data_IF_489968140262
#
_entry.id   IF_489968140262
#
_cell.length_a   1.000
_cell.length_b   1.000
_cell.length_c   1.000
_cell.angle_alpha   90.00
_cell.angle_beta   90.00
_cell.angle_gamma   90.00
#
_symmetry.space_group_name_H-M   'P 1'
#
loop_
_entity.id
_entity.type
_entity.pdbx_description
1 polymer ?
#
# COMPACT_ATOMS: atom_id res chain seq x y z
N UNK A 1 -11.39 1.42 -24.21
CA UNK A 1 -11.04 1.90 -22.81
C UNK A 1 -9.52 1.78 -22.56
N UNK A 2 -8.74 2.59 -21.77
CA UNK A 2 -7.07 2.75 -21.29
C UNK A 2 -7.71 2.23 -19.58
N UNK A 3 -6.71 1.59 -19.38
CA UNK A 3 -6.13 1.38 -18.17
C UNK A 3 -5.65 2.41 -17.65
N UNK A 4 -4.64 2.92 -18.32
CA UNK A 4 -4.20 4.34 -17.99
C UNK A 4 -4.68 5.71 -18.43
N UNK A 5 -5.26 5.92 -17.49
CA UNK A 5 -6.73 7.09 -17.39
C UNK A 5 -6.35 8.39 -16.66
N UNK A 6 -6.82 9.16 -16.58
CA UNK A 6 -6.89 10.69 -15.97
C UNK A 6 -7.21 10.59 -14.44
N UNK A 7 -9.12 9.87 -15.15
CA UNK A 7 -9.34 9.45 -13.51
C UNK A 7 -8.95 8.46 -12.72
N UNK A 8 -8.42 7.13 -13.22
CA UNK A 8 -7.12 6.51 -12.68
C UNK A 8 -6.05 7.25 -11.75
N UNK A 9 -5.20 7.88 -12.30
CA UNK A 9 -4.10 8.38 -11.91
C UNK A 9 -4.40 9.78 -10.87
N UNK A 10 -5.87 10.65 -10.62
CA UNK A 10 -6.64 11.62 -10.14
C UNK A 10 -7.28 10.21 -8.90
N UNK A 11 -7.38 9.02 -9.11
CA UNK A 11 -7.71 8.49 -8.20
C UNK A 11 -6.78 8.30 -6.68
N UNK A 12 -5.72 7.42 -7.07
CA UNK A 12 -4.16 7.42 -7.10
C UNK A 12 -3.80 9.12 -5.96
N UNK A 13 -3.61 10.00 -7.06
CA UNK A 13 -3.32 11.56 -6.27
C UNK A 13 -3.97 11.96 -5.41
N UNK A 14 -5.30 11.40 -5.27
CA UNK A 14 -6.28 12.01 -4.46
C UNK A 14 -5.71 11.55 -3.20
N UNK A 15 -5.16 10.15 -2.81
CA UNK A 15 -4.66 9.67 -1.93
C UNK A 15 -3.56 10.40 -0.95
N UNK A 16 -2.46 11.28 -1.57
CA UNK A 16 -2.14 12.56 -1.00
C UNK A 16 -2.52 13.16 -0.30
N UNK A 17 -3.67 13.39 -0.68
CA UNK A 17 -4.50 14.29 0.49
C UNK A 17 -5.49 13.47 1.90
N UNK A 18 -5.05 12.08 1.62
CA UNK A 18 -5.56 11.07 2.90
C UNK A 18 -4.57 11.39 4.05
N UNK A 19 -4.68 11.94 4.99
CA UNK A 19 -4.15 12.11 6.15
C UNK A 19 -4.19 10.91 7.04
N UNK A 20 -3.11 10.02 7.34
CA UNK A 20 -3.21 8.94 8.29
C UNK A 20 -3.36 9.83 9.69
N UNK A 21 -3.03 8.56 10.51
CA UNK A 21 -3.19 9.26 11.74
C UNK A 21 -3.94 10.52 12.39
N UNK A 22 -5.37 10.75 11.73
CA UNK A 22 -5.66 11.87 12.08
C UNK A 22 -6.24 12.21 13.75
N UNK A 23 -6.46 11.53 14.40
CA UNK A 23 -6.29 11.58 15.64
C UNK A 23 -5.43 11.04 16.83
N UNK A 24 -4.12 11.40 16.62
CA UNK A 24 -2.64 11.53 17.28
C UNK A 24 -1.74 12.53 16.73
N UNK A 25 -1.25 13.07 17.65
CA UNK A 25 -0.24 14.33 17.19
C UNK A 25 1.30 13.66 16.11
N UNK A 26 0.68 14.36 15.70
CA UNK A 26 1.94 14.24 14.50
C UNK A 26 3.08 15.22 13.85
N UNK A 27 4.30 15.03 13.69
CA UNK A 27 5.54 15.98 13.98
C UNK A 27 5.38 16.49 12.30
N UNK A 28 4.68 15.26 11.53
CA UNK A 28 4.61 15.88 9.86
C UNK A 28 3.46 14.78 9.45
N UNK A 29 3.08 15.59 8.36
CA UNK A 29 1.95 14.74 7.67
C UNK A 29 2.37 13.51 6.99
N UNK A 30 1.32 12.57 7.21
CA UNK A 30 1.40 11.47 6.81
C UNK A 30 0.52 10.46 5.98
N UNK A 31 0.82 10.89 4.85
CA UNK A 31 -0.28 10.24 3.56
C UNK A 31 -0.28 9.30 3.28
N UNK A 32 -1.76 8.85 2.76
CA UNK A 32 -2.32 7.68 2.16
C UNK A 32 -1.05 6.95 1.17
N UNK A 33 -0.85 7.79 0.38
CA UNK A 33 0.14 7.76 -0.61
C UNK A 33 1.37 6.80 -0.34
N UNK A 34 1.96 8.04 0.50
CA UNK A 34 3.74 7.32 1.37
C UNK A 34 3.41 6.23 1.62
N UNK A 35 1.88 6.00 2.43
CA UNK A 35 2.57 4.51 3.09
C UNK A 35 1.85 3.28 1.92
N UNK A 36 1.32 4.13 0.59
CA UNK A 36 1.25 2.81 0.09
C UNK A 36 2.48 2.68 -0.46
N UNK A 37 3.43 3.27 -0.83
CA UNK A 37 4.94 3.34 -1.43
C UNK A 37 5.65 2.99 -0.82
N UNK A 38 5.57 2.60 0.45
CA UNK A 38 6.53 2.03 1.57
C UNK A 38 5.84 0.46 1.65
N UNK A 39 4.42 0.57 1.67
CA UNK A 39 3.90 -1.22 1.24
C UNK A 39 4.38 -1.87 0.30
N UNK A 40 4.30 -1.13 -1.01
CA UNK A 40 4.98 -1.96 -2.46
C UNK A 40 6.15 -1.75 -2.40
N UNK A 41 7.48 -1.22 -1.57
CA UNK A 41 8.68 -1.14 -1.33
C UNK A 41 9.03 -2.56 -0.40
N UNK A 42 8.57 -2.44 1.00
CA UNK A 42 8.84 -3.31 1.95
C UNK A 42 7.92 -4.86 1.38
N UNK A 43 6.87 -4.82 0.30
CA UNK A 43 6.81 -6.23 -0.48
C UNK A 43 7.55 -7.14 -1.34
N UNK A 44 8.00 -5.95 -1.89
CA UNK A 44 9.60 -6.44 -2.51
C UNK A 44 10.48 -6.86 -2.04
N UNK A 45 11.48 -6.37 -0.85
CA UNK A 45 12.21 -6.82 0.03
C UNK A 45 11.78 -8.07 0.43
N UNK A 46 10.12 -8.42 0.98
CA UNK A 46 9.81 -9.63 1.25
C UNK A 46 10.01 -10.63 0.23
N UNK A 47 9.68 -10.41 -0.76
CA UNK A 47 8.99 -11.63 -1.97
C UNK A 47 10.64 -11.94 -2.58
N UNK A 48 11.70 -10.89 -2.39
CA UNK A 48 13.67 -10.60 -2.59
C UNK A 48 13.91 -12.08 -1.54
N UNK A 49 13.05 -11.74 -0.35
CA UNK A 49 13.91 -12.44 0.77
C UNK A 49 13.48 -14.11 0.80
N UNK A 50 12.20 -14.55 -0.12
CA UNK A 50 11.39 -15.15 0.35
C UNK A 50 11.91 -16.20 -1.15
N UNK A 51 12.21 -15.41 -2.46
CA UNK A 51 13.41 -15.81 -3.42
C UNK A 51 14.61 -16.31 -2.72
N UNK A 52 15.38 -15.71 -2.45
CA UNK A 52 16.80 -16.21 -1.95
C UNK A 52 16.79 -17.31 -1.05
N UNK A 53 15.31 -17.99 -0.25
CA UNK A 53 14.95 -19.25 0.16
C UNK A 53 14.81 -20.05 -0.51
N UNK A 54 14.66 -19.60 -2.08
CA UNK A 54 14.24 -20.70 -2.72
C UNK A 54 12.76 -21.06 -3.62
N UNK A 55 11.87 -19.93 -2.86
CA UNK A 55 10.43 -19.87 -3.43
C UNK A 55 10.40 -19.31 -4.50
N UNK A 56 9.45 -20.13 -5.04
CA UNK A 56 8.89 -19.10 -6.62
C UNK A 56 7.69 -18.25 -6.22
N UNK A 57 8.23 -16.90 -6.62
CA UNK A 57 6.76 -15.39 -6.30
C UNK A 57 6.37 -15.54 -7.45
N UNK A 58 5.01 -15.35 -7.63
CA UNK A 58 4.66 -14.75 -8.54
C UNK A 58 4.48 -12.99 -8.15
N UNK A 59 5.35 -12.70 -8.56
CA UNK A 59 5.13 -11.39 -9.08
C UNK A 59 3.67 -10.34 -9.49
N UNK A 60 3.28 -10.68 -10.37
CA UNK A 60 2.04 -10.06 -10.67
C UNK A 60 0.95 -10.14 -9.46
N UNK A 61 1.36 -11.37 -9.02
CA UNK A 61 0.50 -11.61 -7.74
C UNK A 61 0.56 -10.33 -6.49
N UNK A 62 2.04 -10.09 -6.27
CA UNK A 62 2.63 -8.90 -5.32
C UNK A 62 2.10 -7.77 -5.78
N UNK A 63 2.46 -7.37 -7.34
CA UNK A 63 1.86 -6.34 -7.92
C UNK A 63 0.86 -5.92 -7.85
N UNK A 64 -0.35 -6.74 -8.33
CA UNK A 64 -1.39 -6.50 -8.32
C UNK A 64 -2.03 -6.30 -7.03
N UNK A 65 -1.85 -7.32 -6.12
CA UNK A 65 -2.37 -7.28 -4.57
C UNK A 65 -1.73 -5.86 -3.79
N UNK A 66 -0.82 -4.75 -4.21
CA UNK A 66 -0.43 -3.53 -3.66
C UNK A 66 -1.07 -2.65 -4.37
N UNK A 67 -2.09 -3.01 -5.97
CA UNK A 67 -1.99 -1.78 -6.47
C UNK A 67 -3.70 -1.96 -6.20
N UNK A 68 -4.29 -3.48 -6.02
CA UNK A 68 -5.71 -3.35 -5.85
C UNK A 68 -6.24 -3.24 -4.24
N UNK A 69 -5.47 -3.36 -3.39
CA UNK A 69 -5.58 -2.71 -2.15
C UNK A 69 -5.33 -1.61 -1.50
N UNK A 70 -4.73 -1.01 -2.39
CA UNK A 70 -4.59 0.47 -2.71
C UNK A 70 -5.87 1.51 -3.30
N UNK A 71 -6.17 0.86 -4.38
CA UNK A 71 -7.47 1.26 -4.90
C UNK A 71 -8.90 1.11 -4.05
N UNK A 72 -8.79 -0.43 -2.98
CA UNK A 72 -9.77 -0.21 -2.02
C UNK A 72 -9.85 0.74 -1.53
N UNK A 73 -8.59 0.80 -0.85
CA UNK A 73 -8.22 2.11 0.15
C UNK A 73 -8.41 3.40 -0.08
N UNK A 74 -8.65 3.84 -1.59
CA UNK A 74 -8.57 5.34 -1.89
C UNK A 74 -9.92 5.25 -2.29
N UNK A 75 -10.81 4.86 -2.64
CA UNK A 75 -11.83 4.58 -2.84
C UNK A 75 -12.60 4.61 -1.40
N UNK A 76 -12.38 3.91 -0.16
CA UNK A 76 -13.21 3.85 0.79
C UNK A 76 -12.81 4.70 1.87
N UNK A 77 -12.11 5.69 1.31
CA UNK A 77 -11.45 6.97 2.07
C UNK A 77 -11.43 6.79 3.79
N UNK A 78 -11.49 7.75 4.43
CA UNK A 78 -11.95 8.08 5.78
C UNK A 78 -12.18 7.02 7.00
N UNK A 79 -12.02 5.68 6.76
CA UNK A 79 -12.52 5.13 7.81
C UNK A 79 -11.57 4.45 8.30
N UNK A 80 -11.71 4.70 10.14
CA UNK A 80 -11.13 4.56 11.09
C UNK A 80 -10.68 2.69 11.11
N UNK A 81 -9.73 2.44 11.09
CA UNK A 81 -9.50 1.37 11.33
C UNK A 81 -10.16 0.13 11.58
N UNK A 82 -10.38 0.51 13.29
CA UNK A 82 -11.28 -0.18 13.99
C UNK A 82 -12.82 -0.72 13.52
N UNK A 83 -13.18 0.66 12.83
CA UNK A 83 -14.80 0.48 12.47
C UNK A 83 -14.21 -0.25 10.78
N UNK A 84 -13.26 -0.05 10.31
CA UNK A 84 -13.40 -0.83 8.84
C UNK A 84 -12.81 -2.09 8.95
N UNK A 85 -12.03 -2.88 10.52
CA UNK A 85 -12.38 -4.29 10.44
C UNK A 85 -13.28 -4.88 11.27
N UNK A 86 -14.29 -4.30 11.60
CA UNK A 86 -15.65 -4.78 11.74
C UNK A 86 -16.20 -4.51 10.51
N UNK A 87 -16.71 -3.87 9.76
CA UNK A 87 -17.49 -3.56 8.62
C UNK A 87 -16.93 -4.70 8.07
N UNK A 88 -15.82 -4.79 7.81
CA UNK A 88 -15.23 -5.85 6.61
C UNK A 88 -15.67 -7.39 7.35
N UNK A 89 -15.40 -7.54 8.18
CA UNK A 89 -16.03 -8.75 9.15
C UNK A 89 -17.22 -9.45 9.16
N UNK A 90 -18.12 -8.21 9.16
CA UNK A 90 -19.17 -8.39 9.49
C UNK A 90 -20.11 -8.04 7.87
N UNK A 91 -19.89 -7.57 7.00
CA UNK A 91 -20.47 -7.10 6.00
C UNK A 91 -19.84 -6.84 4.68
N UNK A 92 -18.76 -8.33 4.72
CA UNK A 92 -17.58 -8.19 3.35
C UNK A 92 -18.11 -8.03 1.89
N UNK A 93 -19.08 -8.67 1.82
CA UNK A 93 -19.45 -8.71 0.68
C UNK A 93 -20.14 -7.25 -0.19
N UNK A 94 -21.24 -6.39 0.84
CA UNK A 94 -21.99 -5.14 1.12
C UNK A 94 -20.75 -4.43 0.32
N UNK A 95 -19.55 -4.38 1.03
CA UNK A 95 -18.00 -3.30 1.26
C UNK A 95 -17.73 -3.32 -0.02
N UNK A 96 -17.63 -4.97 -0.36
CA UNK A 96 -17.14 -5.38 -1.62
C UNK A 96 -17.99 -4.62 -3.07
N UNK A 97 -19.04 -4.61 -2.86
CA UNK A 97 -20.00 -4.09 -3.95
C UNK A 97 -19.71 -2.63 -4.31
N UNK A 98 -20.10 -2.00 -2.81
CA UNK A 98 -20.01 -0.22 -2.73
C UNK A 98 -18.59 0.01 -3.03
N UNK A 99 -17.31 -0.81 -3.06
CA UNK A 99 -16.44 -0.37 -3.65
C UNK A 99 -15.74 -0.66 -5.45
N UNK A 100 -16.98 -1.36 -5.92
CA UNK A 100 -17.02 -1.59 -7.07
C UNK A 100 -17.87 -0.66 -7.95
N UNK A 101 -18.92 -0.44 -6.75
CA UNK A 101 -20.02 0.86 -7.45
C UNK A 101 -19.09 2.03 -7.49
N UNK A 102 -18.29 2.52 -6.40
CA UNK A 102 -17.29 3.90 -6.20
C UNK A 102 -16.19 3.89 -6.94
N UNK A 103 -15.60 2.68 -7.31
CA UNK A 103 -14.93 2.67 -8.33
C UNK A 103 -15.58 2.64 -9.71
N UNK A 104 -16.41 2.32 -10.11
CA UNK A 104 -17.02 2.58 -11.78
C UNK A 104 -17.78 3.71 -11.80
N UNK A 105 -18.35 4.76 -10.29
CA UNK A 105 -18.22 6.16 -10.48
C UNK A 105 -17.31 7.10 -10.63
N UNK A 106 -15.96 6.79 -9.96
CA UNK A 106 -15.00 7.70 -10.06
C UNK A 106 -13.90 7.40 -11.51
N UNK A 107 -14.08 5.86 -12.45
CA UNK A 107 -13.54 5.60 -12.87
C UNK A 107 -14.90 5.09 -14.09
N UNK A 108 -15.54 5.96 -14.80
CA UNK A 108 -16.55 5.15 -15.68
C UNK A 108 -16.16 4.31 -17.05
N UNK A 109 -14.70 5.31 -17.45
CA UNK A 109 -14.41 3.93 -18.78
C UNK A 109 -13.82 3.69 -18.72
N UNK A 110 -13.49 2.72 -17.34
CA UNK A 110 -12.05 2.42 -16.89
C UNK A 110 -12.03 0.78 -17.76
N UNK A 111 -10.68 0.51 -18.13
CA UNK A 111 -10.41 -0.99 -19.10
C UNK A 111 -11.27 -2.22 -18.29
N UNK A 112 -11.96 -2.79 -18.93
CA UNK A 112 -12.37 -4.20 -18.56
C UNK A 112 -11.80 -5.11 -17.84
N UNK A 113 -9.74 -5.34 -18.44
CA UNK A 113 -9.30 -6.13 -17.97
C UNK A 113 -9.04 -5.51 -16.55
N UNK A 114 -8.55 -4.21 -16.09
CA UNK A 114 -8.44 -3.58 -14.80
C UNK A 114 -9.46 -4.05 -13.58
N UNK A 115 -10.82 -3.68 -14.44
CA UNK A 115 -12.13 -3.70 -13.62
C UNK A 115 -12.09 -5.43 -13.13
N UNK A 116 -11.98 -5.86 -14.34
CA UNK A 116 -12.31 -7.66 -13.64
C UNK A 116 -10.98 -8.08 -12.72
N UNK A 117 -9.74 -7.74 -12.83
CA UNK A 117 -8.69 -8.03 -11.75
C UNK A 117 -8.98 -7.44 -10.32
N UNK A 118 -9.77 -6.21 -10.29
CA UNK A 118 -10.16 -5.42 -9.12
C UNK A 118 -11.32 -6.50 -8.69
N UNK A 119 -11.88 -6.78 -9.55
CA UNK A 119 -13.16 -7.59 -8.84
C UNK A 119 -13.13 -9.08 -8.15
N UNK A 120 -12.12 -9.46 -8.91
CA UNK A 120 -11.22 -11.14 -8.48
C UNK A 120 -10.71 -11.00 -7.07
N UNK A 121 -9.96 -9.89 -7.24
CA UNK A 121 -9.12 -9.78 -5.68
C UNK A 121 -10.34 -9.26 -4.61
N UNK A 122 -11.51 -8.60 -5.22
CA UNK A 122 -12.16 -8.41 -4.17
C UNK A 122 -13.17 -9.57 -3.80
N UNK A 123 -13.09 -10.53 -4.40
CA UNK A 123 -14.13 -11.52 -3.94
C UNK A 123 -13.50 -12.79 -4.23
N UNK A 124 -12.02 -12.94 -4.03
CA UNK A 124 -11.32 -13.87 -3.92
C UNK A 124 -11.57 -14.49 -2.43
N UNK A 125 -12.27 -15.86 -2.34
CA UNK A 125 -11.37 -16.57 -0.86
C UNK A 125 -10.25 -16.92 -0.55
N UNK A 126 -9.91 -17.35 -1.34
CA UNK A 126 -8.26 -18.31 -0.69
C UNK A 126 -7.59 -17.39 -0.56
N UNK A 127 -6.28 -16.56 0.35
CA UNK A 127 -4.90 -16.46 0.22
C UNK A 127 -4.23 -16.72 -0.52
N UNK A 128 -3.38 -16.12 -1.04
CA UNK A 128 -2.46 -16.62 -1.59
C UNK A 128 -1.00 -16.23 -0.22
N UNK A 129 -0.06 -16.99 -1.10
CA UNK A 129 1.24 -16.83 0.09
C UNK A 129 1.89 -14.90 -0.65
N UNK A 130 1.57 -14.55 -2.02
CA UNK A 130 1.33 -13.64 -2.36
C UNK A 130 0.92 -12.42 -1.22
N UNK A 131 -0.33 -13.04 -1.22
CA UNK A 131 -1.37 -12.07 -0.65
C UNK A 131 -0.62 -12.10 0.80
N UNK A 132 -0.12 -12.58 1.83
CA UNK A 132 0.46 -12.75 2.76
C UNK A 132 1.86 -11.72 2.89
N UNK A 133 2.42 -12.14 1.69
CA UNK A 133 3.59 -10.85 1.60
C UNK A 133 3.04 -9.30 1.45
N UNK A 134 1.75 -9.22 0.78
CA UNK A 134 1.54 -7.90 0.71
C UNK A 134 1.05 -7.59 2.00
N UNK A 135 0.08 -8.29 2.98
CA UNK A 135 -0.24 -8.02 4.30
C UNK A 135 0.46 -7.79 5.50
N UNK A 136 1.87 -8.70 5.29
CA UNK A 136 2.83 -8.47 6.36
C UNK A 136 3.61 -7.14 5.57
N UNK A 137 3.52 -6.51 4.38
CA UNK A 137 4.18 -5.10 4.11
C UNK A 137 3.05 -4.07 4.66
N UNK A 138 2.18 -4.68 4.86
CA UNK A 138 1.13 -3.54 5.35
C UNK A 138 0.74 -3.03 6.73
N UNK A 139 1.71 -4.00 7.48
CA UNK A 139 1.30 -4.04 8.81
C UNK A 139 2.79 -3.47 9.56
N UNK A 140 4.37 -3.83 8.58
CA UNK A 140 5.79 -3.17 8.53
C UNK A 140 5.39 -2.01 8.25
N UNK A 141 5.07 -1.87 6.95
CA UNK A 141 4.59 -0.24 6.87
C UNK A 141 4.21 0.89 7.83
N UNK A 142 3.20 0.31 8.59
CA UNK A 142 2.06 0.75 9.15
C UNK A 142 2.89 1.18 10.55
N UNK A 143 3.33 -0.10 11.03
CA UNK A 143 4.29 0.44 12.65
C UNK A 143 5.51 0.88 12.16
N UNK A 144 6.21 1.20 10.86
CA UNK A 144 7.47 2.15 11.01
C UNK A 144 6.42 3.29 10.86
N UNK A 145 5.78 4.34 10.33
CA UNK A 145 4.93 5.16 11.02
C UNK A 145 4.12 5.52 11.91
N UNK A 146 3.91 4.63 12.64
CA UNK A 146 3.98 4.58 13.83
C UNK A 146 4.79 4.67 14.82
N UNK A 147 6.17 4.71 14.72
CA UNK A 147 7.07 4.90 15.25
C UNK A 147 7.56 6.63 15.16
N UNK A 148 6.95 6.95 14.29
CA UNK A 148 7.21 8.29 14.29
C UNK A 148 6.54 8.99 15.05
N UNK A 149 5.70 8.80 15.65
CA UNK A 149 4.53 9.27 16.00
C UNK A 149 4.59 8.90 17.67
N UNK A 150 4.98 7.46 17.95
CA UNK A 150 4.26 7.46 19.50
C UNK A 150 5.22 8.36 20.40
N UNK A 151 6.65 8.99 20.33
CA UNK A 151 7.02 9.62 21.10
C UNK A 151 6.37 10.84 21.62
N UNK A 152 5.72 11.27 20.94
CA UNK A 152 4.68 12.22 21.40
C UNK A 152 3.40 12.13 21.64
N UNK A 153 2.90 10.67 21.67
CA UNK A 153 2.03 10.54 22.30
C UNK A 153 1.69 9.61 23.02
N UNK A 154 3.29 9.26 23.87
CA UNK A 154 3.66 7.94 24.83
C UNK A 154 2.27 8.19 26.07
N UNK A 155 1.94 9.33 26.67
CA UNK A 155 0.66 9.59 27.30
C UNK A 155 -0.54 9.89 26.90
N UNK A 156 -0.71 9.81 25.65
CA UNK A 156 -2.22 8.75 25.31
C UNK A 156 -2.90 8.19 25.89
N UNK A 157 -4.35 8.18 26.07
CA UNK A 157 -5.21 6.91 25.90
C UNK A 157 -4.82 6.13 24.88
N UNK A 158 -4.59 4.76 25.21
CA UNK A 158 -4.89 4.06 24.55
C UNK A 158 -3.57 3.38 22.95
N UNK A 159 -2.59 4.42 23.67
CA UNK A 159 -1.56 3.91 22.64
C UNK A 159 -0.53 2.76 23.17
N UNK A 160 -0.81 2.24 24.34
CA UNK A 160 0.18 1.13 24.52
C UNK A 160 -0.53 -0.04 24.03
N UNK A 161 -2.02 0.07 23.77
CA UNK A 161 -2.59 -0.79 23.60
C UNK A 161 -2.67 -1.20 21.64
N UNK A 162 -2.60 0.54 21.41
CA UNK A 162 -2.13 0.22 19.73
C UNK A 162 -0.79 -0.38 19.45
N UNK A 163 0.12 0.03 19.91
CA UNK A 163 1.45 -0.58 20.06
C UNK A 163 1.41 -2.28 19.90
N UNK A 164 0.69 -2.71 20.78
CA UNK A 164 0.68 -3.92 21.38
C UNK A 164 0.21 -5.11 20.25
N UNK A 165 -1.15 -4.37 20.01
CA UNK A 165 -1.93 -4.42 19.03
C UNK A 165 -1.00 -4.76 17.65
N UNK A 166 -0.46 -3.75 17.13
CA UNK A 166 0.71 -3.81 15.71
C UNK A 166 1.38 -4.81 15.49
N UNK A 167 2.09 -4.88 17.13
CA UNK A 167 3.35 -5.99 17.28
C UNK A 167 2.81 -7.40 17.39
N UNK A 168 1.69 -7.79 17.57
CA UNK A 168 1.08 -9.05 17.52
C UNK A 168 0.61 -9.06 16.24
N UNK A 169 -0.11 -8.20 15.40
CA UNK A 169 -0.38 -8.60 13.94
C UNK A 169 1.20 -8.92 13.31
N UNK A 170 2.15 -8.06 13.65
CA UNK A 170 3.14 -8.42 12.88
C UNK A 170 3.91 -10.12 13.41
N UNK A 171 3.45 -10.46 14.24
CA UNK A 171 3.66 -11.41 14.91
C UNK A 171 3.08 -13.00 14.25
N UNK A 172 1.75 -12.69 13.48
CA UNK A 172 1.17 -13.53 12.91
C UNK A 172 2.06 -13.47 11.17
N UNK A 173 3.03 -12.89 10.57
CA UNK A 173 3.71 -13.23 9.67
C UNK A 173 5.42 -13.38 9.64
N UNK A 174 6.16 -13.76 11.44
CA UNK A 174 6.89 -14.23 11.98
C UNK A 174 7.37 -15.66 10.19
N UNK A 175 6.27 -16.30 9.91
CA UNK A 175 6.87 -17.38 9.02
C UNK A 175 7.01 -16.73 7.17
N UNK A 176 6.94 -15.36 7.13
CA UNK A 176 7.22 -15.08 6.01
C UNK A 176 8.74 -14.21 6.27
N UNK A 177 9.16 -14.78 5.13
CA UNK A 177 10.95 -13.93 5.37
C UNK A 177 11.42 -13.18 5.23
N UNK A 178 12.14 -12.52 6.10
CA UNK A 178 12.42 -10.82 5.79
C UNK A 178 11.72 -10.16 7.36
N UNK A 179 10.82 -10.81 7.59
CA UNK A 179 9.36 -10.32 8.31
C UNK A 179 10.49 -9.48 9.75
N UNK A 180 11.08 -10.62 10.22
CA UNK A 180 11.96 -10.65 11.58
C UNK A 180 12.59 -9.26 11.82
N UNK A 181 13.57 -9.94 10.36
CA UNK A 181 14.46 -8.75 10.14
C UNK A 181 14.12 -7.59 10.25
N UNK A 182 13.13 -7.13 10.01
CA UNK A 182 12.81 -5.95 9.26
C UNK A 182 11.92 -5.21 10.95
N UNK A 183 11.27 -6.17 12.04
CA UNK A 183 10.99 -5.95 13.18
C UNK A 183 12.18 -5.51 13.65
N UNK A 184 13.41 -5.66 13.90
CA UNK A 184 14.63 -5.36 14.37
C UNK A 184 15.73 -4.74 13.92
N UNK A 185 16.71 -3.66 14.38
CA UNK A 185 18.07 -3.88 14.02
C UNK A 185 18.57 -4.49 12.87
N UNK A 186 18.69 -3.92 11.32
CA UNK A 186 19.90 -4.82 10.82
C UNK A 186 19.44 -4.32 9.34
N UNK A 187 20.55 -4.52 8.78
CA UNK A 187 20.91 -4.11 7.27
C UNK A 187 19.17 -3.83 6.76
N UNK A 188 19.00 -5.00 6.47
CA UNK A 188 17.21 -5.10 6.12
C UNK A 188 16.12 -3.95 6.68
N UNK A 189 15.51 -3.61 8.45
CA UNK A 189 15.67 -2.88 8.43
C UNK A 189 16.28 -1.45 7.91
N UNK A 190 17.22 -1.46 8.12
CA UNK A 190 18.17 0.16 7.60
C UNK A 190 17.76 0.66 5.71
N UNK A 191 17.77 -0.73 5.27
CA UNK A 191 16.74 -0.17 3.76
C UNK A 191 15.46 -0.06 3.94
N UNK A 192 14.68 -0.37 4.20
CA UNK A 192 13.64 -0.51 5.16
C UNK A 192 13.07 1.05 4.94
N UNK A 193 14.01 1.65 6.07
CA UNK A 193 13.86 2.68 6.84
C UNK A 193 14.54 3.88 5.99
N UNK A 194 15.48 3.87 5.39
CA UNK A 194 16.13 4.52 3.91
C UNK A 194 14.80 4.68 3.39
N UNK A 195 14.42 3.86 2.55
CA UNK A 195 12.97 4.26 1.71
C UNK A 195 12.12 4.87 2.24
N UNK A 196 11.49 4.79 3.67
CA UNK A 196 10.36 5.37 4.19
C UNK A 196 10.92 6.73 4.41
N UNK A 197 11.97 6.99 4.62
CA UNK A 197 12.34 8.32 4.77
C UNK A 197 12.46 9.22 3.88
N UNK A 198 12.50 8.59 2.18
CA UNK A 198 12.18 9.35 1.14
C UNK A 198 11.09 10.12 1.18
N UNK A 199 9.99 10.03 2.48
CA UNK A 199 8.62 10.75 2.49
C UNK A 199 8.83 12.07 2.88
N UNK A 200 10.35 12.48 3.11
CA UNK A 200 10.35 13.48 4.14
C UNK A 200 11.10 14.46 2.67
N UNK A 201 11.63 14.16 1.59
CA UNK A 201 11.90 14.55 0.98
C UNK A 201 10.81 15.30 -0.41
N UNK A 202 10.66 16.62 -0.52
CA UNK A 202 9.37 17.33 -1.62
C UNK A 202 9.84 16.69 -2.68
N UNK A 203 9.03 16.54 -3.69
CA UNK A 203 9.53 16.62 -5.19
C UNK A 203 8.67 18.23 -5.50
N UNK A 204 9.47 18.80 -6.22
CA UNK A 204 9.40 20.23 -6.80
C UNK A 204 9.37 21.34 -6.01
N UNK A 205 10.26 20.99 -4.88
CA UNK A 205 10.24 22.17 -3.98
C UNK A 205 10.09 23.96 -4.13
N UNK A 206 10.27 23.94 -5.20
CA UNK A 206 10.59 25.33 -5.94
C UNK A 206 8.97 25.77 -6.39
N UNK A 207 8.37 24.75 -6.77
CA UNK A 207 6.63 25.29 -6.95
C UNK A 207 5.66 24.84 -6.23
N UNK A 208 4.85 25.91 -6.38
CA UNK A 208 3.50 25.59 -5.70
C UNK A 208 2.74 24.65 -5.74
N UNK A 209 1.86 23.63 -5.17
CA UNK A 209 1.45 22.73 -5.23
C UNK A 209 0.52 21.87 -4.14
N UNK A 210 -1.11 21.76 -4.81
CA UNK A 210 -1.97 21.25 -3.40
C UNK A 210 -2.79 19.82 -4.59
N UNK A 211 -2.30 18.33 -4.15
CA UNK A 211 -1.94 18.18 -2.50
C UNK A 211 0.38 18.43 -2.97
N UNK A 212 0.65 18.60 -1.47
CA UNK A 212 2.38 17.90 -1.62
C UNK A 212 2.47 16.72 -2.20
N UNK A 213 3.53 16.70 -2.98
CA UNK A 213 3.94 15.34 -3.53
C UNK A 213 5.47 14.82 -2.74
N UNK A 214 5.92 13.97 -1.99
CA UNK A 214 7.12 13.49 -1.87
C UNK A 214 8.00 12.81 -2.72
N UNK A 215 8.96 12.49 -2.68
CA UNK A 215 9.80 11.88 -3.55
C UNK A 215 8.63 10.43 -3.42
N UNK A 216 8.79 9.93 -2.45
CA UNK A 216 8.13 8.25 -2.18
C UNK A 216 6.84 8.26 -2.62
N UNK A 217 6.01 9.07 -2.28
CA UNK A 217 4.49 8.80 -3.70
C UNK A 217 4.55 9.40 -4.55
N UNK A 218 5.65 10.21 -5.22
CA UNK A 218 5.65 10.03 -6.53
C UNK A 218 6.21 9.00 -7.51
N UNK A 219 7.48 8.22 -6.46
CA UNK A 219 7.63 7.16 -6.94
C UNK A 219 6.77 6.23 -7.10
N UNK A 220 5.62 5.93 -6.22
CA UNK A 220 4.54 5.02 -6.55
C UNK A 220 3.25 5.37 -7.53
N UNK A 221 3.40 6.65 -7.93
CA UNK A 221 2.76 7.35 -8.81
C UNK A 221 3.41 7.04 -10.19
N UNK A 222 4.39 6.84 -10.52
CA UNK A 222 5.17 6.43 -11.73
C UNK A 222 4.84 5.08 -11.61
N UNK A 223 5.34 4.19 -11.01
CA UNK A 223 5.17 2.58 -10.31
C UNK A 223 3.38 2.23 -11.41
N UNK A 224 2.39 3.04 -10.95
CA UNK A 224 1.03 2.83 -10.62
C UNK A 224 0.70 2.96 -12.80
N UNK A 225 1.43 3.85 -12.86
CA UNK A 225 0.89 4.77 -14.25
C UNK A 225 1.98 3.85 -15.27
N UNK A 226 3.03 2.85 -14.70
CA UNK A 226 3.78 1.74 -15.50
C UNK A 226 2.97 0.57 -15.99
N UNK A 227 2.03 0.31 -14.55
CA UNK A 227 1.50 -1.19 -14.23
C UNK A 227 0.18 -0.74 -15.08
N UNK A 228 -0.58 0.47 -15.29
CA UNK A 228 -1.76 0.85 -15.66
C UNK A 228 -1.45 0.22 -17.28
N UNK A 229 -0.05 0.92 -17.81
CA UNK A 229 0.29 0.99 -19.48
C UNK A 229 0.51 -0.23 -19.36
N UNK A 230 0.89 -1.17 -18.90
CA UNK A 230 1.23 -2.64 -19.09
C UNK A 230 -0.09 -3.58 -19.77
N UNK A 231 -1.10 -2.99 -18.38
CA UNK A 231 -2.16 -3.66 -18.45
C UNK A 231 -2.61 -3.49 -19.91
N UNK A 232 -2.60 -2.17 -20.96
CA UNK A 232 -3.11 -1.85 -22.46
C UNK A 232 -2.08 -1.80 -22.93
N UNK A 233 -0.86 -2.68 -23.10
CA UNK A 233 -0.59 -3.54 -23.72
C UNK A 233 -0.25 -4.94 -23.58
N UNK A 234 -0.97 -5.03 -22.78
CA UNK A 234 -1.08 -6.85 -22.12
C UNK A 234 0.15 -7.23 -21.69
N UNK A 235 0.99 -6.41 -21.42
CA UNK A 235 2.49 -6.95 -20.98
C UNK A 235 2.12 -7.25 -19.49
N UNK A 236 2.96 -8.42 -19.18
CA UNK A 236 2.86 -9.60 -17.83
C UNK A 236 4.39 -10.18 -17.28
N UNK A 237 4.26 -10.71 -16.40
CA UNK A 237 5.47 -11.33 -16.12
C UNK A 237 6.65 -10.54 -15.95
N UNK A 238 8.13 -11.33 -16.08
CA UNK A 238 9.19 -10.32 -15.78
C UNK A 238 9.18 -8.88 -16.44
N UNK A 239 8.50 -8.46 -17.51
CA UNK A 239 8.56 -7.09 -17.88
C UNK A 239 7.94 -6.27 -17.01
N UNK A 240 6.53 -6.76 -16.55
CA UNK A 240 5.75 -5.90 -15.79
C UNK A 240 6.55 -6.22 -14.57
N UNK A 241 6.95 -6.48 -13.93
CA UNK A 241 8.19 -6.39 -12.84
C UNK A 241 9.07 -5.76 -12.90
N UNK A 242 10.15 -5.42 -14.33
CA UNK A 242 10.35 -4.54 -14.35
C UNK A 242 10.12 -2.76 -14.42
N UNK A 243 9.46 -3.32 -14.96
CA UNK A 243 8.52 -1.53 -15.07
C UNK A 243 8.17 -1.14 -13.71
N UNK A 244 7.39 -1.85 -13.64
CA UNK A 244 6.56 -1.67 -12.00
C UNK A 244 8.11 -0.93 -10.75
N UNK A 245 8.53 -1.51 -10.47
CA UNK A 245 9.87 -1.67 -9.68
C UNK A 245 10.83 -1.01 -10.25
N UNK A 246 10.95 -0.59 -11.42
CA UNK A 246 11.59 0.97 -11.86
C UNK A 246 11.55 1.81 -11.88
N UNK A 247 9.97 2.27 -11.70
CA UNK A 247 9.35 3.71 -11.30
C UNK A 247 9.29 3.55 -9.71
N UNK A 248 9.01 2.32 -9.25
CA UNK A 248 9.44 2.85 -7.69
C UNK A 248 10.53 3.15 -7.42
#
# INVERSE_FOLDING_TARGET
MSALSAEMLYLFFDSANMNRWNDHLRPLDLTELDKQAHKAAIAWILGKRAESEGRTIDWDGIIGGCMFSFIRRAVLTDLKPQVFHRVVEEKMEQVNVFVLDEFDARVPDSDPVLRGRLEDYLWRKEQSYEDRIVDAAHYLATRWEFGLIYDSNRSRYGISDTRDSMDQQIETFMDVPGVSEMKFTGDTFNFMDLIGQLRFQQRWARAPRIPRTTVLGHSLMVANAMYLRDIDLGIGGRQLYNDFYTGL
#
